data_IF_833211483494
#
_entry.id   IF_833211483494
#
_cell.length_a   1.000
_cell.length_b   1.000
_cell.length_c   1.000
_cell.angle_alpha   90.00
_cell.angle_beta   90.00
_cell.angle_gamma   90.00
#
_symmetry.space_group_name_H-M   'P 1'
#
loop_
_entity.id
_entity.type
_entity.pdbx_description
1 polymer ?
#
# COMPACT_ATOMS: atom_id res chain seq x y z
N UNK A 1 -27.62 -4.37 50.69
CA UNK A 1 -28.23 -5.81 49.93
C UNK A 1 -29.30 -6.15 50.11
N UNK A 2 -30.16 -5.90 50.98
CA UNK A 2 -31.40 -6.15 51.81
C UNK A 2 -32.20 -6.37 50.53
N UNK A 3 -32.07 -5.66 49.47
CA UNK A 3 -33.53 -5.39 48.12
C UNK A 3 -33.11 -6.66 47.35
N UNK A 4 -31.87 -7.08 47.05
CA UNK A 4 -31.37 -7.82 46.60
C UNK A 4 -32.08 -9.54 47.11
N UNK A 5 -31.98 -9.29 48.50
CA UNK A 5 -32.35 -11.17 49.01
C UNK A 5 -34.15 -10.94 49.03
N UNK A 6 -34.89 -9.88 48.48
CA UNK A 6 -35.95 -10.25 48.84
C UNK A 6 -36.89 -9.91 47.31
N UNK A 7 -36.14 -10.32 46.42
CA UNK A 7 -36.46 -10.32 44.88
C UNK A 7 -36.84 -11.91 45.03
N UNK A 8 -38.09 -12.24 43.92
CA UNK A 8 -38.31 -13.80 43.65
C UNK A 8 -36.87 -14.44 43.40
N UNK A 9 -37.05 -15.59 43.38
CA UNK A 9 -35.60 -16.90 43.13
C UNK A 9 -35.25 -16.61 41.49
N UNK A 10 -36.64 -16.51 40.44
CA UNK A 10 -36.00 -16.55 39.01
C UNK A 10 -35.30 -15.17 38.68
N UNK A 11 -35.91 -13.73 39.23
CA UNK A 11 -35.20 -12.74 39.40
C UNK A 11 -34.02 -12.45 39.52
N UNK A 12 -33.60 -13.22 40.85
CA UNK A 12 -32.17 -13.17 40.94
C UNK A 12 -31.42 -13.93 40.10
N UNK A 13 -31.98 -15.16 39.68
CA UNK A 13 -31.08 -15.90 39.11
C UNK A 13 -30.97 -14.84 37.10
N UNK A 14 -32.10 -14.44 36.63
CA UNK A 14 -31.60 -13.79 35.75
C UNK A 14 -31.01 -12.62 35.86
N UNK A 15 -30.94 -11.63 36.90
CA UNK A 15 -29.66 -10.68 37.08
C UNK A 15 -28.94 -11.19 36.84
N UNK A 16 -28.11 -12.36 37.82
CA UNK A 16 -26.84 -12.74 37.78
C UNK A 16 -26.29 -13.25 36.32
N UNK A 17 -27.20 -14.12 35.47
CA UNK A 17 -26.68 -14.46 34.30
C UNK A 17 -26.61 -12.94 33.50
N UNK A 18 -27.10 -12.17 33.24
CA UNK A 18 -27.20 -10.86 32.49
C UNK A 18 -26.16 -10.21 33.14
N UNK A 19 -25.66 -9.70 34.03
CA UNK A 19 -24.52 -9.78 35.07
C UNK A 19 -23.35 -9.94 34.00
N UNK A 20 -23.77 -11.70 34.27
CA UNK A 20 -22.16 -11.93 33.82
C UNK A 20 -21.92 -11.86 32.23
N UNK A 21 -23.34 -11.96 31.32
CA UNK A 21 -22.94 -11.91 29.95
C UNK A 21 -22.60 -10.97 29.97
N UNK A 22 -23.14 -9.73 30.34
CA UNK A 22 -22.41 -8.18 29.97
C UNK A 22 -21.12 -7.93 30.24
N UNK A 23 -20.68 -8.56 31.42
CA UNK A 23 -19.08 -8.91 31.64
C UNK A 23 -18.66 -9.51 30.36
N UNK A 24 -19.16 -10.40 30.10
CA UNK A 24 -17.93 -11.76 29.48
C UNK A 24 -18.29 -11.09 27.42
N UNK A 25 -19.15 -10.01 27.12
CA UNK A 25 -19.41 -9.73 26.10
C UNK A 25 -18.56 -8.45 26.07
N UNK A 26 -18.92 -7.52 26.95
CA UNK A 26 -17.95 -6.51 27.32
C UNK A 26 -16.38 -6.66 26.88
N UNK A 27 -16.01 -7.16 27.73
CA UNK A 27 -14.06 -7.91 27.74
C UNK A 27 -14.05 -8.35 26.57
N UNK A 28 -14.89 -9.19 25.50
CA UNK A 28 -14.47 -9.97 24.48
C UNK A 28 -15.07 -8.68 23.21
N UNK A 29 -15.24 -7.86 23.19
CA UNK A 29 -15.80 -6.64 22.80
C UNK A 29 -14.36 -5.68 22.86
N UNK A 30 -13.82 -5.06 23.99
CA UNK A 30 -12.68 -4.37 24.64
C UNK A 30 -11.64 -5.23 23.58
N UNK A 31 -11.47 -6.61 24.22
CA UNK A 31 -10.14 -7.02 23.60
C UNK A 31 -10.10 -7.12 21.96
N UNK A 32 -11.25 -7.68 21.26
CA UNK A 32 -11.26 -7.62 19.64
C UNK A 32 -11.10 -6.19 18.93
N UNK A 33 -11.44 -5.24 19.88
CA UNK A 33 -11.54 -3.80 19.63
C UNK A 33 -10.01 -3.26 19.43
N UNK A 34 -9.19 -3.68 20.42
CA UNK A 34 -7.74 -3.38 20.78
C UNK A 34 -7.33 -3.91 19.49
N UNK A 35 -7.10 -5.44 19.79
CA UNK A 35 -6.54 -6.23 18.47
C UNK A 35 -6.41 -5.84 17.20
N UNK A 36 -8.31 -5.56 16.69
CA UNK A 36 -8.09 -4.57 15.38
C UNK A 36 -8.05 -3.71 14.84
N UNK A 37 -7.74 -2.90 16.13
CA UNK A 37 -7.30 -1.60 16.05
C UNK A 37 -5.11 -1.49 15.55
N UNK A 38 -4.71 -2.53 16.79
CA UNK A 38 -3.23 -2.53 16.04
C UNK A 38 -2.93 -3.27 14.78
N UNK A 39 -3.73 -4.27 14.62
CA UNK A 39 -3.33 -5.01 13.54
C UNK A 39 -3.94 -4.19 12.21
N UNK A 40 -5.14 -3.00 12.07
CA UNK A 40 -5.71 -2.48 11.34
C UNK A 40 -4.43 -1.33 10.69
N UNK A 41 -4.05 -1.05 11.54
CA UNK A 41 -2.81 0.13 11.79
C UNK A 41 -1.73 -0.38 11.18
N UNK A 42 -1.29 -1.42 11.63
CA UNK A 42 0.13 -2.13 11.24
C UNK A 42 0.34 -2.72 9.78
N UNK A 43 -1.26 -3.38 8.94
CA UNK A 43 -1.02 -3.53 7.88
C UNK A 43 -1.42 -1.96 7.20
N UNK A 44 -2.09 -0.93 7.46
CA UNK A 44 -1.95 0.15 6.76
C UNK A 44 -0.76 0.82 6.28
N UNK A 45 -0.15 0.53 7.62
CA UNK A 45 1.51 1.40 7.29
C UNK A 45 1.90 0.56 6.60
N UNK A 46 2.13 -0.82 6.20
CA UNK A 46 3.12 -1.94 6.09
C UNK A 46 2.35 -1.62 4.19
N UNK A 47 1.14 -1.37 4.13
CA UNK A 47 0.41 -1.31 2.60
C UNK A 47 1.01 -0.24 1.98
N UNK A 48 1.37 0.58 2.85
CA UNK A 48 1.49 2.23 2.36
C UNK A 48 2.92 2.25 1.73
N UNK A 49 3.77 1.61 2.80
CA UNK A 49 5.49 1.29 2.83
C UNK A 49 5.35 0.60 1.13
N UNK A 50 5.16 -0.26 1.17
CA UNK A 50 5.27 -1.70 -0.04
C UNK A 50 4.54 -0.91 -1.31
N UNK A 51 3.61 -0.10 -1.49
CA UNK A 51 2.93 0.50 -2.56
C UNK A 51 3.95 1.52 -3.32
N UNK A 52 4.49 2.12 -2.20
CA UNK A 52 4.73 3.84 -2.19
C UNK A 52 6.81 2.82 -3.04
N UNK A 53 6.94 1.33 -2.57
CA UNK A 53 8.01 1.00 -2.88
C UNK A 53 8.11 0.21 -4.22
N UNK A 54 6.82 -0.05 -4.51
CA UNK A 54 6.56 -0.58 -5.82
C UNK A 54 6.26 0.08 -6.93
N UNK A 55 5.62 1.05 -6.99
CA UNK A 55 5.08 2.26 -7.61
C UNK A 55 6.90 2.90 -8.04
N UNK A 56 7.65 3.33 -6.80
CA UNK A 56 9.24 3.71 -6.97
C UNK A 56 9.82 2.78 -8.03
N UNK A 57 9.72 1.49 -7.52
CA UNK A 57 10.62 -0.04 -8.82
C UNK A 57 9.67 0.42 -10.22
N UNK A 58 9.20 0.45 -10.11
CA UNK A 58 7.93 1.17 -11.83
C UNK A 58 8.50 1.92 -12.15
N UNK A 59 8.66 3.28 -11.41
CA UNK A 59 8.83 4.12 -12.10
C UNK A 59 10.63 4.27 -12.87
N UNK A 60 11.44 3.65 -11.80
CA UNK A 60 12.47 3.19 -12.19
C UNK A 60 12.93 2.24 -13.18
N UNK A 61 11.92 1.41 -13.31
CA UNK A 61 12.21 0.36 -14.91
C UNK A 61 11.76 1.29 -15.84
N UNK A 62 10.96 1.95 -15.89
CA UNK A 62 10.39 2.96 -16.90
C UNK A 62 11.57 3.98 -17.21
N UNK A 63 12.22 4.47 -16.33
CA UNK A 63 13.23 4.99 -16.55
C UNK A 63 14.62 4.74 -17.02
N UNK A 64 14.42 3.73 -16.08
CA UNK A 64 15.89 2.63 -17.33
C UNK A 64 15.83 2.37 -18.54
N UNK A 65 14.61 2.36 -19.02
CA UNK A 65 14.12 1.68 -20.24
C UNK A 65 14.36 3.32 -21.39
N UNK A 66 14.16 4.13 -20.91
CA UNK A 66 14.08 4.75 -21.30
C UNK A 66 15.50 5.70 -21.92
N UNK A 67 16.11 5.37 -20.92
CA UNK A 67 18.15 5.66 -20.76
C UNK A 67 18.72 4.53 -21.13
N UNK A 68 18.33 3.93 -21.47
CA UNK A 68 18.91 2.54 -21.99
C UNK A 68 18.75 2.76 -23.79
N UNK A 69 17.28 3.00 -24.03
CA UNK A 69 17.20 3.66 -25.23
C UNK A 69 18.24 4.67 -25.34
N UNK A 70 18.64 6.12 -25.17
CA UNK A 70 19.47 7.04 -25.38
C UNK A 70 20.09 6.26 -25.38
N UNK A 71 21.18 5.47 -24.04
CA UNK A 71 22.45 5.26 -24.26
C UNK A 71 22.32 4.26 -25.81
N UNK A 72 21.96 3.66 -25.90
CA UNK A 72 22.30 3.11 -27.25
C UNK A 72 21.93 3.85 -28.56
N UNK A 73 21.38 4.75 -28.51
CA UNK A 73 21.51 6.08 -29.51
C UNK A 73 22.84 6.77 -29.59
N UNK A 74 23.33 7.35 -27.81
CA UNK A 74 24.15 7.49 -27.94
C UNK A 74 25.74 6.63 -28.58
N UNK A 75 25.74 5.52 -28.38
CA UNK A 75 26.57 4.59 -28.53
C UNK A 75 26.47 4.40 -30.27
N UNK A 76 26.31 4.63 -30.69
CA UNK A 76 26.07 5.04 -32.68
C UNK A 76 27.32 5.49 -32.93
N UNK A 77 28.23 5.23 -33.96
CA UNK A 77 29.17 5.21 -34.44
C UNK A 77 28.82 6.64 -35.39
N UNK A 78 27.94 6.79 -36.04
CA UNK A 78 27.66 8.28 -36.29
C UNK A 78 27.21 9.49 -35.39
N UNK A 79 26.66 8.91 -33.91
CA UNK A 79 26.61 10.36 -32.78
C UNK A 79 27.75 10.31 -32.24
N UNK A 80 28.88 9.08 -31.98
CA UNK A 80 29.90 9.56 -31.69
C UNK A 80 31.01 10.63 -31.90
N UNK A 81 30.85 10.77 -33.49
CA UNK A 81 31.61 11.69 -34.12
C UNK A 81 31.23 13.30 -33.90
N UNK A 82 30.29 13.52 -32.64
CA UNK A 82 30.03 14.73 -32.56
C UNK A 82 29.91 16.02 -34.02
N UNK A 83 29.68 15.45 -34.94
CA UNK A 83 29.28 16.15 -36.16
C UNK A 83 28.05 16.19 -36.60
N UNK A 84 27.28 17.06 -36.16
CA UNK A 84 25.69 17.16 -36.78
C UNK A 84 25.44 17.40 -38.19
N UNK A 85 26.37 17.21 -38.49
CA UNK A 85 26.16 16.54 -40.38
C UNK A 85 25.80 15.22 -40.39
N UNK A 86 26.57 14.58 -39.66
CA UNK A 86 26.46 13.59 -39.88
C UNK A 86 25.39 12.44 -38.95
N UNK A 87 24.98 13.30 -37.89
CA UNK A 87 24.24 12.86 -36.65
C UNK A 87 22.83 13.38 -37.31
N UNK A 88 22.31 14.20 -37.53
CA UNK A 88 21.32 15.42 -38.42
C UNK A 88 20.03 13.70 -38.71
N UNK A 89 20.48 13.07 -39.61
CA UNK A 89 20.13 11.91 -40.67
C UNK A 89 19.82 10.71 -39.74
N UNK A 90 20.46 10.31 -39.03
CA UNK A 90 20.08 9.47 -37.84
C UNK A 90 19.38 9.54 -36.94
N UNK A 91 19.37 10.83 -36.20
CA UNK A 91 18.36 11.43 -35.22
C UNK A 91 16.86 11.42 -36.08
N UNK A 92 17.15 12.05 -36.99
CA UNK A 92 15.62 12.19 -38.40
C UNK A 92 15.07 10.61 -38.02
N UNK A 93 15.56 9.86 -38.40
CA UNK A 93 15.41 8.60 -38.55
C UNK A 93 14.87 7.53 -37.08
N UNK A 94 15.29 8.12 -36.04
CA UNK A 94 15.35 7.93 -34.51
C UNK A 94 13.92 7.91 -34.23
N UNK A 95 13.56 10.07 -34.90
CA UNK A 95 12.27 10.32 -34.27
C UNK A 95 11.20 10.08 -35.09
N UNK A 96 11.23 9.24 -36.29
CA UNK A 96 10.66 8.79 -37.01
C UNK A 96 9.65 7.10 -36.66
N UNK A 97 10.76 6.85 -36.02
CA UNK A 97 10.93 5.23 -35.32
C UNK A 97 10.57 5.01 -33.51
N UNK A 98 10.65 5.99 -33.06
CA UNK A 98 10.05 6.35 -31.80
C UNK A 98 8.50 6.91 -31.89
N UNK A 99 8.04 7.54 -32.89
CA UNK A 99 6.45 8.24 -33.14
C UNK A 99 6.73 9.58 -32.21
N UNK A 100 7.47 10.15 -31.80
CA UNK A 100 7.16 11.36 -31.44
C UNK A 100 7.01 12.36 -33.13
N UNK A 101 5.56 12.48 -32.81
CA UNK A 101 4.75 14.02 -33.82
C UNK A 101 5.79 14.93 -32.84
#
# INVERSE_FOLDING_TARGET
MKWFLNLKLGLKLSLVITLVMLISFSFLGLYAYFTAQSLLTTNINMFYSSSAQEAAKQIRHILNIELTKIESIAARPEIKTMDWSVQENVLKQEVERIGSM
#
